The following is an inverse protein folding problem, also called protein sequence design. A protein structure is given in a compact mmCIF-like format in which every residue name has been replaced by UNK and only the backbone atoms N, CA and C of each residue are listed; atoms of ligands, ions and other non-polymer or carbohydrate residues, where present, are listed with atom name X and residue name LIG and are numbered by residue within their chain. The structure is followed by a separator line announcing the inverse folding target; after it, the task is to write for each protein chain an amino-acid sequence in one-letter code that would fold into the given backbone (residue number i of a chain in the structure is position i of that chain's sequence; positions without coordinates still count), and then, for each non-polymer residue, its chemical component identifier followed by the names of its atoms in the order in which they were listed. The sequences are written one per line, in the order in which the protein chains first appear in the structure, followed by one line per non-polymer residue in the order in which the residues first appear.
data_IF_366342808921
#
_entry.id   IF_366342808921
#
_cell.length_a   1.000
_cell.length_b   1.000
_cell.length_c   1.000
_cell.angle_alpha   90.00
_cell.angle_beta   90.00
_cell.angle_gamma   90.00
#
_symmetry.space_group_name_H-M   'P 1'
#
loop_
_entity.id
_entity.type
_entity.pdbx_description
1 polymer ?
#
# COMPACT_ATOMS: atom_id res chain seq x y z
N UNK A 1 13.63 19.38 0.61
CA UNK A 1 12.24 19.54 -0.33
C UNK A 1 12.87 19.20 -1.76
N UNK A 2 13.73 19.39 -2.56
CA UNK A 2 13.64 19.47 -3.72
C UNK A 2 13.38 18.01 -4.02
N UNK A 3 13.45 16.39 -3.42
CA UNK A 3 13.52 15.72 -3.76
C UNK A 3 12.42 14.91 -3.81
N UNK A 4 11.34 15.74 -3.02
CA UNK A 4 9.69 14.98 -2.56
C UNK A 4 8.94 15.79 -4.01
N UNK A 5 9.49 17.09 -4.08
CA UNK A 5 8.93 18.11 -4.96
C UNK A 5 8.98 16.91 -6.88
N UNK A 6 10.25 16.49 -6.96
CA UNK A 6 10.80 16.27 -7.97
C UNK A 6 10.04 14.80 -8.61
N UNK A 7 9.73 13.81 -8.04
CA UNK A 7 9.04 12.54 -7.93
C UNK A 7 6.94 12.71 -7.19
N UNK A 8 6.95 13.97 -6.63
CA UNK A 8 5.70 13.84 -6.58
C UNK A 8 5.28 14.67 -8.12
N UNK A 9 5.76 15.52 -8.56
CA UNK A 9 5.71 15.75 -10.07
C UNK A 9 5.42 15.01 -10.93
N UNK A 10 6.25 13.86 -11.00
CA UNK A 10 6.36 12.90 -11.94
C UNK A 10 4.78 12.22 -12.10
N UNK A 11 4.78 11.67 -10.41
CA UNK A 11 3.89 10.90 -10.14
C UNK A 11 2.35 11.53 -10.62
N UNK A 12 2.37 13.03 -10.26
CA UNK A 12 1.29 13.60 -10.51
C UNK A 12 0.95 13.61 -12.25
N UNK A 13 2.08 13.80 -13.19
CA UNK A 13 1.95 13.96 -14.32
C UNK A 13 1.36 12.37 -15.41
N UNK A 14 1.68 11.13 -14.17
CA UNK A 14 1.53 9.67 -14.77
C UNK A 14 -0.44 9.60 -14.21
N UNK A 15 -0.14 9.90 -12.92
CA UNK A 15 -2.05 9.72 -12.37
C UNK A 15 -2.83 10.34 -13.32
N UNK A 16 -3.97 8.87 -13.42
CA UNK A 16 -5.39 9.58 -14.23
C UNK A 16 -5.98 10.96 -14.05
N UNK A 17 -6.79 11.70 -14.04
CA UNK A 17 -7.39 12.54 -13.47
C UNK A 17 -8.62 12.35 -12.35
N UNK A 18 -8.78 10.74 -12.58
CA UNK A 18 -9.34 10.68 -11.85
C UNK A 18 -8.66 9.50 -10.43
N UNK A 19 -7.79 9.40 -10.58
CA UNK A 19 -6.78 8.74 -9.99
C UNK A 19 -6.42 9.12 -8.46
N UNK A 20 -6.15 8.53 -7.62
CA UNK A 20 -5.52 8.86 -6.31
C UNK A 20 -4.07 8.30 -6.13
N UNK A 21 -3.21 9.28 -5.32
CA UNK A 21 -2.16 8.40 -4.39
C UNK A 21 -2.24 8.50 -3.11
N UNK A 22 -1.61 7.65 -2.49
CA UNK A 22 -1.16 7.18 -1.54
C UNK A 22 0.25 7.52 -0.88
N UNK A 23 0.49 7.73 0.22
CA UNK A 23 1.84 7.79 0.60
C UNK A 23 2.19 7.45 2.36
N UNK A 24 2.41 6.69 2.51
CA UNK A 24 3.02 6.04 3.84
C UNK A 24 4.04 7.06 4.34
N UNK A 25 4.09 7.38 5.53
CA UNK A 25 5.50 7.65 6.54
C UNK A 25 5.43 8.18 7.69
N UNK A 26 6.31 8.11 8.35
CA UNK A 26 6.56 8.55 9.84
C UNK A 26 6.64 10.07 9.91
N UNK A 27 5.97 10.54 11.20
CA UNK A 27 6.22 12.21 11.66
C UNK A 27 7.49 12.69 11.17
N UNK A 28 8.56 11.93 10.81
CA UNK A 28 9.79 12.44 10.42
C UNK A 28 9.70 13.28 8.95
N UNK A 29 8.78 12.91 8.06
CA UNK A 29 8.74 13.20 6.40
C UNK A 29 7.11 13.20 6.29
N UNK A 30 6.47 13.07 6.93
CA UNK A 30 4.71 12.77 6.58
C UNK A 30 4.36 14.12 5.72
N UNK A 31 4.19 15.30 6.92
CA UNK A 31 4.11 17.07 7.00
C UNK A 31 4.83 17.59 5.76
N UNK A 32 6.30 17.07 5.83
CA UNK A 32 6.72 17.59 4.64
C UNK A 32 6.57 17.10 2.98
N UNK A 33 5.91 16.20 2.90
CA UNK A 33 5.41 15.35 2.21
C UNK A 33 3.95 16.12 1.65
N UNK A 34 2.94 16.37 2.69
CA UNK A 34 1.91 17.09 2.60
C UNK A 34 1.79 18.14 2.38
N UNK A 35 3.06 19.22 2.43
CA UNK A 35 3.00 20.26 2.21
C UNK A 35 3.40 20.32 0.76
N UNK A 36 4.48 19.94 -0.10
CA UNK A 36 4.64 19.74 -1.25
C UNK A 36 3.59 19.36 -1.98
N UNK A 37 2.47 18.32 -1.62
CA UNK A 37 1.54 18.13 -2.44
C UNK A 37 0.45 18.85 -2.64
N UNK A 38 0.22 19.50 -1.54
CA UNK A 38 -0.21 21.10 -1.52
C UNK A 38 -0.08 22.19 -2.55
N UNK A 39 1.19 21.96 -2.76
CA UNK A 39 1.84 23.50 -3.61
C UNK A 39 1.76 22.87 -5.18
N UNK A 40 1.64 21.35 -5.00
CA UNK A 40 2.01 20.80 -6.70
C UNK A 40 0.34 20.57 -6.93
N UNK A 41 -0.82 21.08 -6.29
CA UNK A 41 -2.01 20.91 -6.43
C UNK A 41 -2.66 19.98 -5.96
N UNK A 42 -2.39 18.56 -5.52
CA UNK A 42 -3.35 17.66 -5.09
C UNK A 42 -4.06 18.06 -4.16
N UNK A 43 -5.89 17.12 -3.96
CA UNK A 43 -6.06 17.66 -2.86
C UNK A 43 -6.36 16.32 -2.45
N UNK A 44 -5.61 16.87 -0.85
CA UNK A 44 -5.51 15.46 0.11
C UNK A 44 -6.92 15.60 0.28
N UNK A 45 -7.50 14.25 0.58
CA UNK A 45 -8.95 13.81 1.02
C UNK A 45 -8.69 13.44 2.76
N UNK A 46 -7.45 12.23 3.07
CA UNK A 46 -7.49 11.77 4.30
C UNK A 46 -5.82 11.90 5.14
N UNK A 47 -5.59 11.96 6.19
CA UNK A 47 -4.60 11.83 6.73
C UNK A 47 -4.32 10.50 7.46
N UNK A 48 -4.59 9.48 6.90
CA UNK A 48 -5.17 7.94 7.64
C UNK A 48 -4.01 7.61 8.80
N UNK A 49 -4.43 7.49 10.18
CA UNK A 49 -3.37 6.90 11.18
C UNK A 49 -3.49 5.59 11.34
N UNK A 50 -2.21 4.75 10.87
CA UNK A 50 -2.43 3.53 11.21
C UNK A 50 -1.94 3.17 12.43
N UNK A 51 -2.94 2.85 13.30
CA UNK A 51 -2.35 2.27 14.86
C UNK A 51 -1.88 0.43 14.82
N UNK A 52 -0.52 0.51 15.12
CA UNK A 52 -0.15 -0.96 15.15
C UNK A 52 -0.42 -1.63 15.89
N UNK A 53 -1.48 -2.56 16.12
CA UNK A 53 -1.82 -3.51 17.49
C UNK A 53 -0.55 -4.31 18.00
N UNK A 54 0.51 -4.23 17.79
CA UNK A 54 1.79 -4.75 18.39
C UNK A 54 3.24 -3.84 18.20
N UNK A 55 3.54 -2.86 18.17
CA UNK A 55 4.39 -1.92 18.03
C UNK A 55 5.64 -2.75 18.91
N UNK A 56 6.46 -2.62 18.23
CA UNK A 56 8.12 -2.59 18.96
C UNK A 56 8.45 -1.64 20.28
N UNK A 57 8.80 -2.21 21.46
CA UNK A 57 8.73 -1.28 22.74
C UNK A 57 10.12 0.15 22.46
N UNK A 58 9.75 0.90 23.48
CA UNK A 58 10.90 2.07 23.46
C UNK A 58 11.57 1.64 24.43
N UNK A 59 12.80 1.09 24.27
CA UNK A 59 14.09 0.03 24.78
C UNK A 59 14.51 1.74 26.10
N UNK A 60 14.41 2.83 25.40
CA UNK A 60 14.94 3.87 25.85
C UNK A 60 14.48 4.36 27.19
N UNK A 61 13.02 4.04 26.77
CA UNK A 61 12.18 4.57 28.09
C UNK A 61 12.11 5.78 28.80
N UNK A 62 12.26 6.27 27.46
CA UNK A 62 12.43 8.45 27.54
C UNK A 62 11.39 8.89 26.87
N UNK A 63 10.63 8.54 25.95
CA UNK A 63 9.30 8.89 25.53
C UNK A 63 8.41 7.82 25.17
N UNK A 64 7.49 8.11 24.30
CA UNK A 64 6.29 7.13 23.87
C UNK A 64 6.66 6.29 23.26
N UNK A 65 6.13 5.08 23.15
CA UNK A 65 6.54 4.10 21.75
C UNK A 65 5.52 4.59 20.73
N UNK A 66 6.75 4.60 19.65
CA UNK A 66 5.73 4.78 18.53
C UNK A 66 5.22 3.78 18.22
N UNK A 67 3.79 3.77 18.21
CA UNK A 67 3.03 2.96 17.91
C UNK A 67 2.20 3.49 16.45
N UNK A 68 2.03 4.06 15.97
CA UNK A 68 1.42 4.56 14.62
C UNK A 68 2.40 5.06 13.83
N UNK A 69 1.81 5.12 12.33
CA UNK A 69 2.94 5.47 11.09
C UNK A 69 1.59 6.47 10.54
N UNK A 70 1.68 7.66 9.18
CA UNK A 70 0.45 8.27 9.23
C UNK A 70 0.59 7.64 7.35
N UNK A 71 -0.67 7.88 6.69
CA UNK A 71 -0.64 7.13 5.33
C UNK A 71 -1.32 8.82 4.71
N UNK A 72 -1.17 9.61 3.91
CA UNK A 72 -2.11 10.53 3.09
C UNK A 72 -2.64 10.19 1.85
N UNK A 73 -3.48 10.06 2.21
CA UNK A 73 -4.85 10.04 0.84
C UNK A 73 -4.66 11.14 0.07
N UNK A 74 -4.83 11.02 -1.32
CA UNK A 74 -4.95 12.54 -1.88
C UNK A 74 -5.17 12.25 -3.52
N UNK A 75 -5.78 12.92 -4.05
CA UNK A 75 -6.22 13.13 -5.56
C UNK A 75 -5.66 13.96 -6.42
N UNK A 76 -5.19 14.03 -7.97
CA UNK A 76 -5.19 14.67 -8.71
C UNK A 76 -5.46 15.68 -8.94
N UNK A 77 -7.09 15.60 -9.46
CA UNK A 77 -7.84 16.43 -9.62
C UNK A 77 -8.61 17.35 -8.36
N UNK A 78 -8.92 18.39 -8.06
CA UNK A 78 -9.82 18.41 -7.06
C UNK A 78 -11.02 18.86 -7.51
N UNK A 79 -11.32 18.88 -8.90
CA UNK A 79 -12.87 18.88 -9.54
C UNK A 79 -13.10 17.93 -10.09
N UNK A 80 -11.99 16.50 -10.69
CA UNK A 80 -12.82 15.24 -10.68
C UNK A 80 -13.34 14.61 -10.15
N UNK A 81 -14.26 13.73 -9.35
CA UNK A 81 -14.29 12.47 -8.79
C UNK A 81 -13.15 11.77 -8.82
N UNK A 82 -12.41 11.21 -7.18
CA UNK A 82 -11.63 9.66 -7.41
C UNK A 82 -12.44 8.82 -7.53
N UNK A 83 -12.15 7.81 -7.46
CA UNK A 83 -12.71 6.08 -6.90
C UNK A 83 -12.33 6.13 -5.68
N UNK A 84 -13.57 5.80 -5.36
CA UNK A 84 -13.96 5.16 -3.71
C UNK A 84 -14.60 4.03 -3.79
N UNK A 85 -14.46 3.00 -3.26
CA UNK A 85 -15.40 2.12 -3.05
C UNK A 85 -15.70 1.45 -1.72
N UNK A 86 -16.57 2.47 -1.17
CA UNK A 86 -17.47 2.66 -0.05
C UNK A 86 -18.00 1.64 0.40
N UNK A 87 -18.79 0.66 -0.42
CA UNK A 87 -19.33 -0.52 0.24
C UNK A 87 -18.35 -1.73 0.62
N UNK A 88 -17.45 -1.88 -0.33
CA UNK A 88 -16.12 -2.30 -0.19
C UNK A 88 -15.76 -2.06 1.41
N UNK A 89 -15.24 -0.84 1.51
CA UNK A 89 -15.43 -0.72 2.80
C UNK A 89 -15.82 -0.45 3.92
N UNK A 90 -16.82 -0.22 3.97
CA UNK A 90 -18.00 -0.98 5.30
C UNK A 90 -18.13 -2.35 5.37
N UNK A 91 -18.33 -3.15 4.10
CA UNK A 91 -18.18 -4.93 4.63
C UNK A 91 -16.69 -5.01 5.20
N UNK A 92 -15.61 -4.70 4.93
CA UNK A 92 -14.74 -4.79 5.47
C UNK A 92 -14.42 -4.53 7.33
N UNK A 93 -15.14 -3.38 7.45
CA UNK A 93 -15.47 -2.86 8.75
C UNK A 93 -16.61 -2.88 9.39
N UNK A 94 -17.29 -4.30 9.51
CA UNK A 94 -18.30 -4.91 9.87
C UNK A 94 -19.64 -3.92 9.74
N UNK A 95 -20.03 -3.95 8.55
CA UNK A 95 -20.95 -2.88 8.18
C UNK A 95 -20.88 -1.40 8.19
N UNK A 96 -19.89 -0.67 9.01
CA UNK A 96 -20.19 0.50 9.39
C UNK A 96 -19.20 1.10 8.59
N UNK A 97 -19.00 2.50 8.22
CA UNK A 97 -18.57 3.50 8.04
C UNK A 97 -16.86 3.39 8.46
N UNK A 98 -16.05 3.20 7.29
CA UNK A 98 -14.64 3.31 7.87
C UNK A 98 -14.08 4.76 7.95
N UNK A 99 -13.42 4.51 8.96
CA UNK A 99 -13.02 5.67 9.82
C UNK A 99 -11.70 5.72 9.25
N UNK A 100 -10.72 6.95 9.27
CA UNK A 100 -9.37 7.23 9.28
C UNK A 100 -8.44 6.61 10.33
N UNK A 101 -9.14 5.85 11.65
CA UNK A 101 -7.82 5.38 12.18
C UNK A 101 -8.09 3.83 11.62
N UNK A 102 -7.03 3.41 11.36
CA UNK A 102 -6.69 1.92 10.87
C UNK A 102 -5.94 1.03 12.06
N UNK A 103 -6.46 0.06 12.98
CA UNK A 103 -5.85 -0.72 13.90
C UNK A 103 -5.47 -2.31 13.02
N UNK A 104 -4.14 -2.00 12.68
CA UNK A 104 -3.60 -3.21 12.02
C UNK A 104 -2.13 -3.46 13.17
N UNK A 105 -2.11 -4.96 12.82
CA UNK A 105 -0.70 -5.31 13.09
C UNK A 105 0.42 -4.86 12.20
N UNK A 106 1.98 -5.02 12.46
CA UNK A 106 3.07 -4.31 11.99
C UNK A 106 3.13 -6.04 11.05
N UNK A 107 4.05 -5.91 10.24
CA UNK A 107 4.27 -7.35 9.04
C UNK A 107 4.72 -8.59 9.84
N UNK A 108 3.85 -9.33 9.68
CA UNK A 108 3.96 -11.26 10.06
C UNK A 108 5.47 -11.60 10.20
N UNK A 109 5.55 -12.67 10.42
CA UNK A 109 6.80 -13.67 10.48
C UNK A 109 6.66 -14.27 8.73
N UNK A 110 5.21 -14.22 8.55
CA UNK A 110 4.76 -14.51 7.32
C UNK A 110 5.34 -14.25 6.25
N UNK A 111 5.25 -12.70 6.35
CA UNK A 111 5.67 -12.16 5.06
C UNK A 111 6.99 -11.72 5.27
N UNK A 112 7.90 -12.66 5.44
CA UNK A 112 9.40 -12.46 5.70
C UNK A 112 9.93 -13.71 4.71
N UNK A 113 9.13 -15.03 4.58
CA UNK A 113 9.64 -15.90 3.91
C UNK A 113 10.58 -15.89 2.31
N UNK A 114 10.40 -15.24 2.23
CA UNK A 114 11.98 -14.79 1.05
C UNK A 114 13.03 -13.54 1.36
N UNK A 115 12.80 -13.47 2.58
CA UNK A 115 13.84 -12.17 2.68
C UNK A 115 12.95 -11.26 3.53
N UNK A 116 14.08 -10.08 3.99
CA UNK A 116 13.46 -9.02 4.89
C UNK A 116 13.74 -7.50 3.94
N UNK A 117 13.20 -6.58 4.10
CA UNK A 117 13.04 -5.32 3.73
C UNK A 117 12.99 -4.61 4.74
N UNK A 118 14.29 -3.63 5.38
CA UNK A 118 13.86 -2.75 6.73
C UNK A 118 12.69 -1.48 6.88
N UNK A 119 12.00 -1.62 5.65
CA UNK A 119 10.87 -0.32 5.65
C UNK A 119 9.52 -1.56 5.08
N UNK A 120 9.50 -2.74 4.84
CA UNK A 120 8.38 -3.40 4.65
C UNK A 120 6.97 -3.43 5.33
N UNK A 121 5.86 -3.21 4.30
CA UNK A 121 4.50 -2.86 4.80
C UNK A 121 3.41 -3.88 4.97
N UNK A 122 2.63 -3.73 5.89
CA UNK A 122 1.71 -5.06 6.17
C UNK A 122 1.54 -5.24 4.80
N UNK A 123 1.04 -6.45 4.56
CA UNK A 123 0.34 -6.76 3.43
C UNK A 123 -1.20 -6.59 3.41
N UNK A 124 -2.13 -6.87 4.38
CA UNK A 124 -3.16 -6.08 5.04
C UNK A 124 -3.22 -4.63 4.66
N UNK A 125 -2.51 -3.84 5.19
CA UNK A 125 -2.69 -2.41 5.17
C UNK A 125 -2.50 -1.93 3.37
N UNK A 126 -1.65 -2.76 2.42
CA UNK A 126 -1.84 -2.30 1.23
C UNK A 126 -3.04 -2.37 0.13
N UNK A 127 -3.43 -4.08 0.86
CA UNK A 127 -4.84 -4.44 0.40
C UNK A 127 -6.18 -3.86 0.51
N UNK A 128 -5.77 -3.19 1.69
CA UNK A 128 -6.89 -2.41 2.43
C UNK A 128 -7.10 -0.74 1.33
N UNK A 129 -5.71 -0.40 1.28
CA UNK A 129 -5.51 0.52 0.29
C UNK A 129 -6.07 0.37 -1.52
N UNK A 130 -5.87 -0.42 -1.68
CA UNK A 130 -5.74 -1.01 -3.10
C UNK A 130 -7.11 -1.48 -3.41
N UNK A 131 -8.17 -2.25 -2.66
CA UNK A 131 -9.46 -2.27 -2.56
C UNK A 131 -10.44 -1.08 -2.45
N UNK A 132 -9.61 -0.06 -1.87
CA UNK A 132 -10.54 1.47 -1.44
C UNK A 132 -10.78 2.19 -2.51
N UNK A 133 -9.48 2.00 -3.39
CA UNK A 133 -8.98 3.19 -4.50
C UNK A 133 -9.34 2.55 -5.98
N UNK A 134 -9.31 1.22 -6.05
CA UNK A 134 -8.76 0.89 -7.51
C UNK A 134 -10.37 -0.03 -7.96
N UNK A 135 -10.59 -0.17 -9.25
CA UNK A 135 -10.85 -1.84 -9.99
C UNK A 135 -10.13 -2.67 -10.33
N UNK A 136 -10.90 -3.96 -10.17
CA UNK A 136 -10.03 -4.96 -11.04
C UNK A 136 -9.20 -4.74 -12.63
N UNK A 137 -8.05 -4.79 -12.71
CA UNK A 137 -7.39 -5.24 -14.22
C UNK A 137 -7.46 -3.74 -13.88
N UNK A 138 -7.36 -2.63 -13.01
CA UNK A 138 -6.55 -1.49 -12.97
C UNK A 138 -5.20 -1.38 -12.67
N UNK A 139 -4.17 -0.48 -12.97
CA UNK A 139 -2.50 -0.39 -12.86
C UNK A 139 -2.61 0.69 -11.66
N UNK A 140 -1.22 0.09 -11.01
CA UNK A 140 -0.84 0.16 -9.80
C UNK A 140 0.52 0.73 -10.10
N UNK A 141 1.13 2.21 -9.87
CA UNK A 141 2.71 2.28 -9.76
C UNK A 141 2.54 2.69 -8.33
N UNK A 142 4.30 1.79 -7.76
CA UNK A 142 4.72 2.20 -6.69
C UNK A 142 5.87 2.41 -7.33
N UNK A 143 6.61 3.54 -7.11
CA UNK A 143 7.75 3.87 -7.61
C UNK A 143 8.94 3.38 -6.63
N UNK A 144 8.79 3.50 -5.44
CA UNK A 144 9.85 3.00 -4.57
C UNK A 144 9.11 1.32 -3.75
N UNK A 145 8.98 -0.13 -4.68
CA UNK A 145 8.74 -1.09 -4.86
C UNK A 145 8.93 -1.65 -3.57
N UNK A 146 10.54 -1.11 -3.28
CA UNK A 146 10.86 -2.07 -1.92
C UNK A 146 10.86 -3.36 -1.69
N UNK A 147 10.66 -4.53 -1.43
CA UNK A 147 10.16 -5.91 -1.33
C UNK A 147 8.55 -5.87 -2.32
N UNK A 148 8.06 -5.24 -2.93
CA UNK A 148 7.42 -5.49 -3.06
C UNK A 148 6.16 -5.78 -3.08
N UNK A 149 5.57 -5.42 -1.96
CA UNK A 149 4.37 -5.99 -1.24
C UNK A 149 3.14 -5.49 -1.60
N UNK A 150 3.32 -3.79 -1.92
CA UNK A 150 2.14 -3.39 -3.26
C UNK A 150 1.81 -4.52 -4.43
N UNK A 151 2.97 -5.04 -5.08
CA UNK A 151 2.67 -5.81 -5.47
C UNK A 151 2.03 -7.09 -5.55
N UNK A 152 2.29 -7.92 -4.60
CA UNK A 152 1.71 -8.67 -3.75
C UNK A 152 -0.04 -8.57 -3.76
N UNK A 153 -0.07 -7.49 -2.95
CA UNK A 153 -1.18 -7.22 -2.78
C UNK A 153 -2.05 -6.33 -3.80
N UNK A 154 -1.52 -6.03 -5.37
CA UNK A 154 -2.26 -6.01 -6.06
C UNK A 154 -2.54 -7.01 -7.07
N UNK A 155 -1.69 -7.71 -6.77
CA UNK A 155 -1.90 -9.46 -7.81
C UNK A 155 -3.05 -10.26 -6.71
N UNK A 156 -2.96 -10.01 -5.33
CA UNK A 156 -4.22 -10.75 -4.55
C UNK A 156 -6.07 -10.29 -4.73
N UNK A 157 -5.85 -8.91 -5.10
CA UNK A 157 -6.74 -8.21 -5.25
C UNK A 157 -6.83 -8.39 -6.87
N UNK A 158 -6.17 -8.76 -8.05
CA UNK A 158 -6.93 -8.83 -9.60
C UNK A 158 -6.92 -7.74 -10.41
N UNK A 159 -5.46 -6.79 -9.40
CA UNK A 159 -4.60 -5.57 -10.12
C UNK A 159 -3.32 -5.57 -10.84
N UNK A 160 -3.03 -5.08 -11.91
CA UNK A 160 -1.55 -5.01 -12.39
C UNK A 160 -1.03 -4.22 -11.68
N UNK A 161 0.15 -4.31 -11.66
CA UNK A 161 1.47 -3.93 -11.01
C UNK A 161 2.65 -2.97 -11.59
N UNK A 162 2.53 -2.37 -11.62
CA UNK A 162 4.30 -1.76 -11.93
C UNK A 162 5.31 -1.43 -10.75
N UNK A 163 5.90 -1.59 -10.63
CA UNK A 163 7.38 -1.16 -9.54
C UNK A 163 8.40 -0.54 -9.68
N UNK A 164 8.96 0.39 -9.42
CA UNK A 164 10.30 1.04 -9.33
C UNK A 164 10.89 0.73 -8.11
N UNK A 165 12.46 -0.13 -8.38
CA UNK A 165 13.24 -0.04 -7.07
C UNK A 165 14.71 0.04 -8.03
N UNK A 166 15.12 0.61 -6.99
CA UNK A 166 16.57 1.26 -7.14
C UNK A 166 18.13 0.17 -7.09
N UNK A 167 17.57 -0.30 -5.50
CA UNK A 167 18.23 -1.50 -5.31
C UNK A 167 17.79 -3.15 -5.92
N UNK A 168 18.87 -3.59 -6.31
CA UNK A 168 18.98 -5.50 -7.53
C UNK A 168 18.21 -6.17 -6.14
N UNK A 169 19.09 -5.46 -5.26
CA UNK A 169 18.70 -6.96 -4.12
C UNK A 169 17.13 -7.19 -3.88
N UNK A 170 16.45 -5.71 -3.53
CA UNK A 170 14.89 -5.50 -3.87
C UNK A 170 14.28 -6.07 -4.88
N UNK A 171 14.63 -5.68 -5.66
CA UNK A 171 14.15 -6.33 -7.01
C UNK A 171 13.93 -7.86 -6.95
N UNK A 172 15.14 -8.22 -6.94
CA UNK A 172 15.02 -9.66 -6.99
C UNK A 172 14.21 -10.36 -5.84
N UNK A 173 14.42 -9.57 -4.64
CA UNK A 173 13.13 -10.13 -3.27
C UNK A 173 11.81 -10.11 -3.86
N UNK A 174 11.34 -9.13 -4.23
CA UNK A 174 10.32 -8.58 -5.15
C UNK A 174 10.08 -9.38 -6.34
N UNK A 175 10.81 -10.02 -7.38
CA UNK A 175 10.42 -11.38 -8.14
C UNK A 175 10.27 -12.44 -7.09
N UNK A 176 11.32 -13.01 -6.46
CA UNK A 176 10.49 -14.36 -5.80
C UNK A 176 9.27 -14.06 -5.10
N UNK A 177 9.33 -13.40 -4.12
CA UNK A 177 7.75 -13.30 -3.69
C UNK A 177 6.86 -13.18 -4.56
N UNK A 178 6.91 -12.82 -5.80
CA UNK A 178 6.28 -12.57 -6.45
C UNK A 178 5.90 -14.02 -7.67
N UNK A 179 6.46 -15.15 -7.37
CA UNK A 179 6.90 -16.15 -8.09
C UNK A 179 5.78 -17.42 -6.84
N UNK A 180 6.36 -17.05 -5.19
CA UNK A 180 5.32 -17.55 -4.36
C UNK A 180 4.01 -17.48 -4.89
N UNK A 181 3.52 -15.97 -5.33
CA UNK A 181 2.05 -16.80 -5.63
C UNK A 181 1.87 -17.57 -7.21
N UNK A 182 3.11 -18.07 -7.97
CA UNK A 182 2.06 -18.36 -8.94
C UNK A 182 1.76 -20.51 -8.05
N UNK A 183 2.27 -20.46 -6.92
CA UNK A 183 1.82 -21.50 -6.45
C UNK A 183 0.60 -21.39 -5.91
N UNK A 184 -0.46 -22.31 -6.24
CA UNK A 184 -1.66 -21.88 -5.68
C UNK A 184 -2.27 -22.23 -4.48
N UNK A 185 -1.24 -22.95 -3.97
CA UNK A 185 -1.20 -23.16 -2.04
C UNK A 185 -0.90 -21.70 -1.35
N UNK A 186 0.43 -21.25 -1.87
CA UNK A 186 0.75 -20.06 -1.47
C UNK A 186 -0.35 -18.77 -1.30
N UNK A 187 -1.17 -18.62 -3.09
CA UNK A 187 -1.57 -18.32 -2.76
C UNK A 187 -3.28 -17.99 -1.97
N UNK A 188 -3.42 -19.69 -1.68
CA UNK A 188 -4.51 -19.65 -1.21
C UNK A 188 -4.03 -19.10 0.36
N UNK A 189 -3.06 -19.72 1.07
CA UNK A 189 -2.50 -19.56 2.13
C UNK A 189 -2.72 -17.70 2.27
N UNK A 190 -2.10 -16.80 1.35
CA UNK A 190 -2.12 -15.38 1.53
C UNK A 190 -3.20 -14.93 1.48
N UNK A 191 -4.55 -15.27 1.17
CA UNK A 191 -5.39 -15.40 0.55
C UNK A 191 -5.86 -14.93 2.40
N UNK A 192 -6.07 -16.27 2.77
CA UNK A 192 -6.49 -16.97 4.05
C UNK A 192 -6.25 -16.05 5.55
N UNK A 193 -4.79 -15.73 5.19
CA UNK A 193 -4.06 -14.64 6.03
C UNK A 193 -4.66 -13.10 6.18
N UNK A 194 -4.97 -13.20 5.30
CA UNK A 194 -5.82 -11.85 5.41
C UNK A 194 -7.29 -11.63 5.24
N UNK A 195 -7.93 -13.13 5.22
CA UNK A 195 -9.13 -13.07 5.84
C UNK A 195 -9.09 -13.12 7.77
N UNK A 196 -8.37 -13.50 8.04
CA UNK A 196 -8.08 -13.66 9.42
C UNK A 196 -7.56 -12.44 10.03
N UNK A 197 -6.90 -11.64 9.09
CA UNK A 197 -6.97 -9.90 9.86
C UNK A 197 -7.99 -9.33 9.33
N UNK A 198 -9.20 -9.52 9.70
CA UNK A 198 -10.23 -8.73 9.35
C UNK A 198 -10.63 -8.11 8.49
N UNK A 199 -10.36 -9.05 7.15
CA UNK A 199 -10.90 -8.86 5.71
C UNK A 199 -11.64 -9.59 5.93
N UNK A 200 -13.06 -9.30 5.77
CA UNK A 200 -14.54 -10.03 5.53
C UNK A 200 -14.84 -9.97 4.26
N UNK A 201 -13.85 -9.54 3.19
CA UNK A 201 -14.47 -9.15 2.21
C UNK A 201 -13.58 -10.40 1.30
N UNK A 202 -14.74 -11.09 0.81
CA UNK A 202 -14.09 -12.43 0.14
C UNK A 202 -13.24 -12.40 -1.06
N UNK A 203 -12.29 -12.00 -1.18
CA UNK A 203 -11.19 -11.91 -2.62
C UNK A 203 -12.19 -13.15 -3.67
N UNK A 204 -12.44 -12.96 -4.62
CA UNK A 204 -12.97 -13.47 -5.18
C UNK A 204 -12.69 -14.73 -5.48
N UNK A 205 -13.12 -16.34 -5.01
CA UNK A 205 -12.00 -17.35 -5.12
C UNK A 205 -11.90 -17.80 -6.70
N UNK A 206 -11.93 -16.98 -7.75
CA UNK A 206 -11.52 -17.30 -9.54
C UNK A 206 -10.50 -16.62 -9.82
N UNK A 207 -9.60 -15.47 -9.23
CA UNK A 207 -8.71 -14.85 -9.15
C UNK A 207 -7.15 -15.86 -9.34
N UNK A 208 -6.70 -16.20 -10.73
CA UNK A 208 -5.37 -16.46 -10.93
C UNK A 208 -4.64 -15.20 -10.65
N UNK A 209 -3.54 -15.60 -10.45
CA UNK A 209 -2.81 -14.30 -10.29
C UNK A 209 -2.63 -13.36 -11.81
N UNK A 210 -2.53 -12.60 -11.63
CA UNK A 210 -2.35 -11.69 -13.58
C UNK A 210 -0.89 -11.77 -13.87
N UNK A 211 -0.42 -12.11 -14.97
CA UNK A 211 0.07 -11.83 -15.37
C UNK A 211 1.50 -11.13 -15.80
N UNK A 212 0.32 -9.80 -16.20
CA UNK A 212 0.95 -8.00 -15.75
C UNK A 212 1.49 -7.78 -14.72
N UNK A 213 2.74 -8.36 -14.33
CA UNK A 213 3.55 -7.71 -13.30
C UNK A 213 4.86 -7.80 -13.52
N UNK A 214 5.56 -6.19 -13.44
CA UNK A 214 6.76 -5.62 -13.71
C UNK A 214 7.23 -4.97 -12.16
N UNK A 215 8.64 -5.81 -12.18
CA UNK A 215 9.35 -4.84 -11.41
C UNK A 215 10.46 -4.22 -12.07
N UNK A 216 11.19 -3.00 -12.52
CA UNK A 216 11.91 -2.24 -13.41
C UNK A 216 12.80 -2.13 -12.38
N UNK A 217 14.52 -1.83 -12.91
CA UNK A 217 15.16 -1.19 -12.35
C UNK A 217 15.13 0.42 -13.12
N UNK A 218 15.35 1.81 -12.90
CA UNK A 218 15.40 3.13 -13.23
C UNK A 218 16.46 3.01 -13.97
N UNK A 219 16.38 3.50 -15.65
CA UNK A 219 17.23 3.95 -16.43
C UNK A 219 18.67 4.82 -15.58
#
# INVERSE_FOLDING_TARGET
MGFNRKWLSLCREKLKDNGSIWISGTHHNIFSIATVMTELGYKILNVITWAKTNPPPNISCRFFTYSTEFIIWARKCPKVPHKYNYEIMKEINDGKQMTDVWRLPAIGRWEKSCGKHPTQKPLALLTRIILASTDEHDWILDPFAGSSTTGIAANLCGRRFLGIEKETEFVVLGKNRREDLNNYRNFRTFQDKLKDLSFCYSLNESHEPLTSYSIDLPF
#
